data_IF_793429024936
#
_entry.id   IF_793429024936
#
_cell.length_a   1.000
_cell.length_b   1.000
_cell.length_c   1.000
_cell.angle_alpha   90.00
_cell.angle_beta   90.00
_cell.angle_gamma   90.00
#
_symmetry.space_group_name_H-M   'P 1'
#
loop_
_entity.id
_entity.type
_entity.pdbx_description
1 polymer ?
#
# COMPACT_ATOMS: atom_id res chain seq x y z
N UNK A 1 -22.77 -18.95 36.12
CA UNK A 1 -23.26 -19.71 34.84
C UNK A 1 -22.66 -18.83 34.12
N UNK A 2 -21.51 -18.78 32.93
CA UNK A 2 -20.92 -17.82 32.13
C UNK A 2 -21.68 -17.99 30.58
N UNK A 3 -22.60 -16.64 30.42
CA UNK A 3 -23.23 -17.03 28.99
C UNK A 3 -21.97 -17.00 28.21
N UNK A 4 -21.93 -18.15 27.06
CA UNK A 4 -21.11 -18.67 25.84
C UNK A 4 -21.26 -17.48 24.97
N UNK A 5 -20.79 -16.60 24.73
CA UNK A 5 -20.80 -15.50 23.25
C UNK A 5 -20.75 -16.41 22.69
N UNK A 6 -22.09 -16.25 21.52
CA UNK A 6 -22.23 -17.14 20.32
C UNK A 6 -21.27 -16.61 19.70
N UNK A 7 -20.07 -16.99 18.86
CA UNK A 7 -19.19 -16.05 18.00
C UNK A 7 -20.09 -15.63 16.90
N UNK A 8 -20.28 -14.44 16.73
CA UNK A 8 -21.40 -13.86 15.57
C UNK A 8 -20.76 -14.72 14.32
N UNK A 9 -20.97 -15.23 13.84
CA UNK A 9 -20.02 -15.30 12.20
C UNK A 9 -19.91 -14.26 11.44
N UNK A 10 -18.93 -14.17 10.79
CA UNK A 10 -18.55 -13.00 9.76
C UNK A 10 -19.99 -13.16 8.82
N UNK A 11 -20.46 -11.98 8.70
CA UNK A 11 -21.71 -11.54 7.59
C UNK A 11 -21.13 -12.15 6.53
N UNK A 12 -21.38 -13.09 6.05
CA UNK A 12 -21.12 -13.58 4.46
C UNK A 12 -21.33 -12.56 3.85
N UNK A 13 -22.55 -11.39 3.67
CA UNK A 13 -21.97 -10.59 2.32
C UNK A 13 -21.65 -9.49 2.88
N UNK A 14 -20.36 -9.09 4.06
CA UNK A 14 -19.74 -8.32 4.18
C UNK A 14 -19.19 -7.82 3.29
N UNK A 15 -18.79 -6.80 2.80
CA UNK A 15 -18.14 -6.29 1.03
C UNK A 15 -16.61 -6.91 1.29
N UNK A 16 -16.14 -6.43 2.97
CA UNK A 16 -14.66 -6.64 3.09
C UNK A 16 -14.38 -8.61 3.04
N UNK A 17 -15.57 -9.06 2.80
CA UNK A 17 -15.06 -10.42 2.66
C UNK A 17 -15.42 -11.34 1.21
N UNK A 18 -15.18 -10.15 0.56
CA UNK A 18 -15.11 -10.64 -0.99
C UNK A 18 -13.33 -11.26 -1.42
N UNK A 19 -13.46 -12.58 -1.45
CA UNK A 19 -12.02 -13.07 -1.69
C UNK A 19 -11.17 -11.80 -3.15
N UNK A 20 -10.52 -11.14 -2.90
CA UNK A 20 -9.26 -10.68 -3.86
C UNK A 20 -8.32 -11.19 -3.80
N UNK A 21 -7.35 -11.28 -4.88
CA UNK A 21 -6.30 -11.57 -5.67
C UNK A 21 -4.84 -12.05 -4.18
N UNK A 22 -4.43 -12.96 -4.30
CA UNK A 22 -3.29 -13.27 -3.90
C UNK A 22 -3.30 -13.51 -2.49
N UNK A 23 -4.43 -13.77 -1.85
CA UNK A 23 -4.24 -13.76 -0.13
C UNK A 23 -5.00 -12.60 0.51
N UNK A 24 -5.11 -11.41 -0.45
CA UNK A 24 -5.85 -10.28 -0.02
C UNK A 24 -7.38 -10.51 -0.30
N UNK A 25 -8.30 -9.71 0.56
CA UNK A 25 -9.62 -9.50 0.33
C UNK A 25 -9.53 -8.36 -0.69
N UNK A 26 -10.87 -8.14 -1.47
CA UNK A 26 -11.12 -7.40 -2.62
C UNK A 26 -11.22 -6.08 -1.94
N UNK A 27 -11.56 -5.85 -0.71
CA UNK A 27 -11.30 -4.43 -0.32
C UNK A 27 -11.09 -4.43 1.19
N UNK A 28 -10.12 -4.16 1.95
CA UNK A 28 -9.54 -4.17 2.89
C UNK A 28 -9.17 -2.88 3.88
N UNK A 29 -9.14 -2.80 5.06
CA UNK A 29 -8.77 -1.54 5.76
C UNK A 29 -7.38 -2.06 6.53
N UNK A 30 -6.59 -1.32 6.36
CA UNK A 30 -5.42 -0.96 7.30
C UNK A 30 -5.09 0.28 8.19
N UNK A 31 -4.93 -0.88 9.70
CA UNK A 31 -4.82 0.45 10.60
C UNK A 31 -3.16 -0.43 11.62
N UNK A 32 -3.55 0.78 12.25
CA UNK A 32 -2.12 0.97 13.29
C UNK A 32 -1.91 -0.03 14.20
N UNK A 33 -0.81 -1.04 14.06
CA UNK A 33 -0.51 -1.64 14.89
C UNK A 33 0.45 -1.08 16.26
N UNK A 34 0.51 -0.32 17.21
CA UNK A 34 0.96 0.35 17.89
C UNK A 34 2.39 1.21 17.17
N UNK A 35 3.58 1.23 17.72
CA UNK A 35 4.34 2.66 16.83
C UNK A 35 4.98 1.76 15.98
N UNK A 36 5.23 0.61 15.36
CA UNK A 36 6.15 -0.62 14.72
C UNK A 36 5.77 -0.82 13.63
N UNK A 37 4.39 -1.04 13.25
CA UNK A 37 3.57 -1.17 12.05
C UNK A 37 1.98 -0.65 11.63
N UNK A 38 2.11 -1.63 11.03
CA UNK A 38 0.29 -1.83 10.04
C UNK A 38 -0.10 -3.23 9.87
N UNK A 39 -1.41 -3.30 9.92
CA UNK A 39 -1.95 -4.71 10.22
C UNK A 39 -3.56 -4.24 9.07
N UNK A 40 -3.06 -5.54 7.69
CA UNK A 40 -4.11 -5.28 6.91
C UNK A 40 -5.69 -6.26 7.72
N UNK A 41 -6.93 -5.80 7.48
CA UNK A 41 -8.01 -6.22 7.82
C UNK A 41 -8.64 -6.56 6.55
N UNK A 42 -9.43 -7.97 6.52
CA UNK A 42 -10.40 -8.03 5.96
C UNK A 42 -11.87 -8.12 6.51
N UNK A 43 -12.81 -8.82 5.78
CA UNK A 43 -13.76 -8.95 6.67
C UNK A 43 -13.73 -9.02 7.84
N UNK A 44 -13.17 -10.16 8.66
CA UNK A 44 -12.81 -10.46 10.25
C UNK A 44 -12.13 -8.99 10.67
N UNK A 45 -12.86 -8.16 11.46
CA UNK A 45 -11.51 -7.20 11.80
C UNK A 45 -10.98 -7.90 13.38
N UNK A 46 -11.19 -9.08 13.81
CA UNK A 46 -10.01 -9.88 14.64
C UNK A 46 -8.91 -10.48 14.10
N UNK A 47 -8.95 -11.05 13.25
CA UNK A 47 -7.87 -11.61 12.49
C UNK A 47 -7.52 -11.23 10.82
N UNK A 48 -6.15 -9.99 11.35
CA UNK A 48 -5.35 -9.85 10.18
C UNK A 48 -5.16 -10.37 9.17
N UNK A 49 -4.40 -10.34 7.83
CA UNK A 49 -4.17 -11.03 6.92
C UNK A 49 -2.82 -10.75 7.05
N UNK A 50 -2.28 -9.38 7.34
CA UNK A 50 -1.22 -9.37 6.94
C UNK A 50 -0.16 -7.88 8.12
N UNK A 51 1.23 -8.18 8.09
CA UNK A 51 1.56 -7.31 9.12
C UNK A 51 2.32 -6.60 8.47
N UNK A 52 2.86 -5.08 8.48
CA UNK A 52 3.33 -4.41 7.62
C UNK A 52 4.43 -3.85 8.87
N UNK A 53 6.24 -3.76 9.04
CA UNK A 53 6.73 -3.46 9.68
C UNK A 53 7.11 -2.18 9.41
N UNK A 54 7.29 -1.07 10.59
CA UNK A 54 7.39 -0.04 10.09
C UNK A 54 9.47 0.26 10.87
N UNK A 55 9.85 0.61 10.08
CA UNK A 55 11.02 1.15 10.71
C UNK A 55 11.48 2.46 9.37
N UNK A 56 12.28 3.47 10.12
CA UNK A 56 12.45 4.50 9.97
C UNK A 56 12.46 5.17 8.54
N UNK A 57 12.57 4.45 7.84
CA UNK A 57 13.47 4.32 6.29
C UNK A 57 13.18 2.89 5.33
N UNK A 58 12.50 2.27 6.10
CA UNK A 58 11.96 0.95 5.59
C UNK A 58 10.90 0.29 5.73
N UNK A 59 9.93 -0.52 5.11
CA UNK A 59 9.07 -0.73 5.05
C UNK A 59 8.71 -2.38 5.57
N UNK A 60 8.36 -3.17 5.44
CA UNK A 60 8.52 -4.52 5.71
C UNK A 60 6.88 -5.55 5.90
N UNK A 61 6.32 -5.76 4.32
CA UNK A 61 5.48 -6.77 4.36
C UNK A 61 6.01 -8.29 4.82
N UNK A 62 5.57 -8.32 5.53
CA UNK A 62 5.45 -10.17 6.57
C UNK A 62 4.12 -11.12 6.11
N UNK A 63 4.24 -12.16 5.40
CA UNK A 63 3.60 -13.67 5.19
C UNK A 63 2.65 -13.34 6.61
N UNK A 64 3.00 -13.39 7.41
CA UNK A 64 2.25 -13.69 8.59
C UNK A 64 1.28 -12.14 9.22
N UNK A 65 0.51 -12.71 9.38
CA UNK A 65 -0.24 -11.17 10.67
C UNK A 65 -0.16 -11.07 11.59
N UNK A 66 1.10 -11.91 12.38
CA UNK A 66 1.77 -12.04 13.69
C UNK A 66 3.04 -11.62 13.35
N UNK A 67 3.11 -10.13 14.12
CA UNK A 67 4.48 -9.79 14.45
C UNK A 67 5.37 -10.70 15.21
N UNK A 68 5.44 -11.62 16.53
CA UNK A 68 6.13 -12.41 16.69
C UNK A 68 6.37 -13.37 15.98
N UNK A 69 6.19 -13.92 15.08
CA UNK A 69 6.52 -15.05 14.35
C UNK A 69 7.47 -15.38 13.24
N UNK A 70 7.65 -13.95 13.35
CA UNK A 70 8.97 -13.51 12.39
C UNK A 70 9.23 -14.40 10.91
N UNK A 71 7.99 -14.23 10.44
CA UNK A 71 7.40 -14.52 9.29
C UNK A 71 8.37 -14.20 8.12
N UNK A 72 9.04 -15.11 6.59
CA UNK A 72 9.51 -14.07 5.82
C UNK A 72 8.97 -12.66 4.77
N UNK A 73 9.58 -11.70 4.73
CA UNK A 73 9.72 -10.76 4.47
C UNK A 73 9.34 -11.19 2.80
N UNK A 74 8.11 -10.72 2.51
CA UNK A 74 7.24 -10.57 0.84
C UNK A 74 7.71 -9.51 0.16
N UNK A 75 7.62 -8.65 0.82
CA UNK A 75 8.16 -6.93 -0.01
C UNK A 75 8.86 -6.24 1.24
N UNK A 76 9.61 -5.34 0.35
CA UNK A 76 10.23 -4.68 1.19
C UNK A 76 10.36 -2.75 0.36
N UNK A 77 9.73 -2.17 0.99
CA UNK A 77 10.70 -0.57 0.44
C UNK A 77 10.98 -0.14 1.16
N UNK A 78 12.57 0.49 0.65
CA UNK A 78 13.48 1.17 0.72
C UNK A 78 13.35 2.96 0.68
N UNK A 79 13.25 3.42 1.02
CA UNK A 79 13.77 4.60 1.19
C UNK A 79 15.35 5.42 0.73
N UNK A 80 15.35 6.06 -0.19
CA UNK A 80 16.69 5.68 -0.95
C UNK A 80 16.75 7.42 -0.78
N UNK A 81 16.63 8.30 -0.10
CA UNK A 81 17.44 9.59 0.65
C UNK A 81 19.18 9.07 0.68
N UNK A 82 19.67 10.70 -0.07
CA UNK A 82 21.12 10.92 0.47
C UNK A 82 20.66 10.73 1.89
N UNK A 83 22.19 10.04 2.45
CA UNK A 83 21.81 10.24 4.03
C UNK A 83 22.06 11.30 4.69
N UNK A 84 22.51 12.48 3.78
CA UNK A 84 23.15 13.87 4.47
C UNK A 84 21.57 14.48 4.77
N UNK A 85 21.04 14.17 4.06
CA UNK A 85 19.47 14.91 4.11
C UNK A 85 18.59 14.67 5.45
N UNK A 86 18.95 15.91 6.48
CA UNK A 86 17.61 15.20 7.49
C UNK A 86 16.23 15.40 7.23
N UNK A 87 16.38 16.28 5.68
CA UNK A 87 15.13 17.08 6.18
C UNK A 87 15.17 16.97 4.36
N UNK A 88 13.99 16.35 3.55
CA UNK A 88 14.00 16.97 2.41
C UNK A 88 13.66 18.23 1.92
N UNK A 89 15.32 18.61 1.50
CA UNK A 89 15.17 19.83 0.94
C UNK A 89 13.91 20.24 -0.21
N UNK A 90 13.13 21.09 -0.10
CA UNK A 90 12.04 20.78 -0.73
C UNK A 90 11.23 20.16 -2.52
N UNK A 91 12.23 20.19 -2.87
CA UNK A 91 12.03 20.05 -4.33
C UNK A 91 13.11 19.01 -4.33
N UNK A 92 13.74 17.74 -3.81
CA UNK A 92 14.56 16.71 -4.46
C UNK A 92 13.77 15.39 -4.65
N UNK A 93 13.80 14.58 -5.67
CA UNK A 93 13.05 13.93 -5.86
C UNK A 93 13.34 12.83 -4.44
N UNK A 94 12.51 11.90 -3.97
CA UNK A 94 12.70 10.68 -3.30
C UNK A 94 12.62 9.68 -4.57
N UNK A 95 13.67 8.19 -4.46
CA UNK A 95 13.36 7.08 -4.84
C UNK A 95 13.48 6.36 -4.13
N UNK A 96 12.58 5.44 -4.14
CA UNK A 96 12.00 4.48 -3.27
C UNK A 96 12.72 3.01 -4.20
N UNK A 97 13.20 1.95 -3.34
CA UNK A 97 13.46 0.46 -4.12
C UNK A 97 12.55 -0.17 -3.73
N UNK A 98 11.58 -1.29 -3.98
CA UNK A 98 10.77 -2.40 -3.82
C UNK A 98 11.46 -3.39 -4.15
N UNK A 99 11.51 -4.27 -3.17
CA UNK A 99 12.05 -5.61 -3.45
C UNK A 99 11.04 -6.52 -3.22
N UNK A 100 10.69 -7.40 -3.76
CA UNK A 100 9.95 -8.44 -4.11
C UNK A 100 10.50 -9.41 -3.94
N UNK A 101 10.79 -9.87 -2.49
CA UNK A 101 11.26 -11.55 -1.96
C UNK A 101 10.88 -12.81 -2.50
N UNK A 102 11.86 -13.78 -3.42
CA UNK A 102 10.95 -14.73 -3.69
C UNK A 102 11.04 -16.21 -2.63
N UNK A 103 10.47 -15.72 -1.57
CA UNK A 103 10.68 -17.12 -0.77
C UNK A 103 9.70 -18.12 -1.40
N UNK A 104 10.60 -18.93 -2.58
CA UNK A 104 10.21 -20.54 -2.98
C UNK A 104 10.49 -21.13 -1.48
N UNK A 105 9.41 -21.08 -0.60
CA UNK A 105 9.19 -22.57 0.33
C UNK A 105 9.70 -23.76 -0.81
N UNK A 106 11.20 -24.38 -1.06
CA UNK A 106 11.34 -25.14 -0.78
C UNK A 106 10.50 -26.58 -0.29
N UNK A 107 9.85 -26.56 -0.81
CA UNK A 107 8.79 -27.82 0.16
C UNK A 107 9.78 -29.42 0.56
N UNK A 108 10.66 -29.41 1.76
CA UNK A 108 11.42 -29.92 1.96
C UNK A 108 10.56 -31.38 1.40
N UNK A 109 10.88 -32.74 0.70
CA UNK A 109 10.46 -33.37 0.39
C UNK A 109 10.14 -34.18 1.57
N UNK A 110 9.30 -34.23 2.24
CA UNK A 110 9.51 -35.12 3.84
C UNK A 110 9.73 -36.64 3.40
N UNK A 111 11.00 -36.79 3.62
CA UNK A 111 10.96 -38.47 3.63
C UNK A 111 10.57 -38.88 4.70
N UNK A 112 9.40 -39.21 4.57
CA UNK A 112 8.90 -40.46 5.52
C UNK A 112 7.81 -41.26 5.40
N UNK A 113 7.19 -41.52 4.09
CA UNK A 113 6.04 -42.16 4.60
C UNK A 113 5.96 -43.83 3.71
N UNK A 114 7.43 -44.33 4.01
CA UNK A 114 7.10 -45.77 3.63
C UNK A 114 6.24 -46.56 5.15
N UNK A 115 5.54 -46.81 4.40
CA UNK A 115 4.06 -47.95 4.94
C UNK A 115 4.16 -49.28 4.21
N UNK A 116 5.18 -50.08 4.74
CA UNK A 116 5.14 -51.35 4.32
C UNK A 116 4.77 -52.30 5.17
N UNK A 117 3.27 -53.30 4.90
CA UNK A 117 3.65 -54.40 5.82
C UNK A 117 4.26 -55.87 5.63
N UNK A 118 4.73 -56.58 6.69
CA UNK A 118 5.38 -57.69 6.62
C UNK A 118 5.02 -58.70 4.98
N UNK A 119 6.13 -58.53 4.69
CA UNK A 119 6.17 -60.28 4.47
C UNK A 119 7.54 -60.74 3.83
N UNK A 120 7.69 -62.32 4.27
CA UNK A 120 9.33 -62.58 4.56
C UNK A 120 9.87 -62.99 3.43
N UNK A 121 11.40 -63.20 3.88
CA UNK A 121 12.19 -63.60 3.05
C UNK A 121 12.08 -64.05 1.56
N UNK A 122 13.65 -63.50 1.27
CA UNK A 122 14.08 -64.01 -0.47
C UNK A 122 15.12 -62.86 -0.79
N UNK A 123 16.15 -64.00 -1.36
CA UNK A 123 17.54 -63.57 -1.37
C UNK A 123 18.43 -62.32 -2.22
N UNK A 124 19.36 -61.73 -1.91
CA UNK A 124 20.72 -61.28 -2.26
C UNK A 124 19.96 -60.84 -4.03
N UNK A 125 20.22 -59.92 -4.30
CA UNK A 125 21.24 -59.51 -5.76
C UNK A 125 21.86 -58.07 -5.72
N UNK A 126 22.67 -57.99 -5.89
CA UNK A 126 23.74 -56.63 -6.13
C UNK A 126 23.37 -56.23 -6.90
N UNK A 127 22.97 -54.79 -7.38
CA UNK A 127 23.10 -53.95 -8.50
C UNK A 127 23.95 -52.56 -8.52
N UNK A 128 25.10 -52.75 -9.36
CA UNK A 128 25.70 -51.28 -9.03
C UNK A 128 24.74 -50.37 -10.35
N UNK A 129 24.15 -49.26 -9.72
CA UNK A 129 23.96 -48.27 -10.70
C UNK A 129 24.24 -46.98 -10.21
N UNK A 130 25.32 -46.51 -11.53
CA UNK A 130 25.79 -45.24 -11.55
C UNK A 130 24.78 -44.42 -11.28
N UNK A 131 25.26 -43.65 -10.07
CA UNK A 131 24.29 -42.40 -10.32
C UNK A 131 25.04 -41.36 -10.90
N UNK A 132 23.98 -40.79 -12.01
CA UNK A 132 24.70 -40.19 -12.88
C UNK A 132 24.01 -38.70 -11.91
N UNK A 133 25.42 -37.91 -11.93
CA UNK A 133 25.37 -36.58 -11.13
C UNK A 133 24.96 -35.54 -12.30
N UNK A 134 23.18 -35.63 -12.08
CA UNK A 134 22.60 -34.64 -12.72
C UNK A 134 22.83 -33.72 -12.07
N UNK A 135 23.22 -32.48 -12.66
CA UNK A 135 23.66 -31.45 -12.55
C UNK A 135 22.58 -30.58 -11.84
N UNK A 136 21.87 -30.69 -11.09
CA UNK A 136 21.07 -29.52 -10.56
C UNK A 136 21.25 -27.96 -10.87
N UNK A 137 20.54 -27.50 -12.13
CA UNK A 137 20.50 -26.04 -11.83
C UNK A 137 20.00 -25.36 -10.81
N UNK A 138 20.52 -24.97 -9.91
CA UNK A 138 20.42 -24.00 -9.18
C UNK A 138 19.65 -22.91 -9.69
N UNK A 139 18.40 -22.52 -9.77
CA UNK A 139 17.51 -22.36 -10.13
C UNK A 139 17.90 -21.12 -9.25
N UNK A 140 18.48 -19.66 -9.38
CA UNK A 140 19.09 -18.75 -8.64
C UNK A 140 17.88 -17.97 -8.76
N UNK A 141 17.18 -17.86 -7.37
CA UNK A 141 16.24 -17.53 -6.71
C UNK A 141 16.44 -15.93 -6.27
N UNK A 142 16.21 -15.14 -7.64
CA UNK A 142 16.52 -13.76 -7.81
C UNK A 142 15.80 -12.78 -7.20
N UNK A 143 15.88 -11.95 -6.29
CA UNK A 143 14.65 -11.18 -5.96
C UNK A 143 14.52 -9.93 -6.99
N UNK A 144 13.22 -9.95 -7.31
CA UNK A 144 13.03 -9.10 -8.02
C UNK A 144 12.37 -7.39 -7.49
N UNK A 145 14.02 -6.66 -8.17
CA UNK A 145 14.10 -4.82 -7.94
C UNK A 145 13.31 -4.46 -8.73
N UNK A 146 12.48 -2.86 -8.14
CA UNK A 146 11.59 -1.99 -8.80
C UNK A 146 12.33 -0.89 -8.25
N UNK A 147 12.94 0.14 -9.10
CA UNK A 147 12.73 1.53 -8.65
C UNK A 147 11.35 1.77 -8.51
N UNK A 148 11.03 3.06 -8.07
CA UNK A 148 9.75 3.70 -7.84
C UNK A 148 10.05 4.86 -7.86
N UNK A 149 9.90 5.66 -8.85
CA UNK A 149 10.36 7.17 -9.10
C UNK A 149 8.90 7.80 -8.33
N UNK A 150 9.46 9.03 -7.41
CA UNK A 150 8.94 10.01 -6.78
C UNK A 150 9.22 11.53 -6.68
N UNK A 151 8.00 11.77 -7.93
CA UNK A 151 8.27 13.25 -8.00
C UNK A 151 7.26 14.04 -7.09
N UNK A 152 8.13 15.12 -6.36
CA UNK A 152 6.99 15.84 -5.07
C UNK A 152 6.96 17.28 -5.86
N UNK A 153 6.79 16.96 -7.28
CA UNK A 153 6.51 18.42 -7.94
C UNK A 153 4.76 18.09 -7.67
N UNK A 154 4.18 19.40 -8.05
CA UNK A 154 2.77 19.04 -8.13
C UNK A 154 2.54 19.00 -9.61
N UNK A 155 1.33 17.81 -9.56
CA UNK A 155 0.82 17.08 -8.85
C UNK A 155 1.83 15.77 -8.47
N UNK A 156 1.81 15.91 -6.87
CA UNK A 156 2.77 14.37 -6.39
C UNK A 156 2.27 13.18 -7.05
N UNK A 157 3.33 12.57 -8.13
CA UNK A 157 3.12 11.30 -8.57
C UNK A 157 4.12 10.23 -8.07
N UNK A 158 3.82 8.44 -8.27
CA UNK A 158 4.93 7.62 -7.67
C UNK A 158 4.42 6.83 -8.52
N UNK A 159 5.27 6.40 -9.37
CA UNK A 159 5.63 5.99 -11.08
C UNK A 159 6.36 4.57 -10.79
N UNK A 160 6.09 3.37 -11.25
CA UNK A 160 6.98 1.92 -10.63
C UNK A 160 6.61 1.09 -12.40
N UNK A 161 7.64 0.49 -12.82
CA UNK A 161 7.04 -0.19 -13.88
C UNK A 161 7.08 -1.88 -13.57
N UNK A 162 6.90 -2.64 -13.60
CA UNK A 162 6.77 -4.50 -13.50
C UNK A 162 6.39 -5.02 -14.34
N UNK A 163 7.35 -6.30 -14.61
CA UNK A 163 6.85 -7.25 -15.57
C UNK A 163 5.77 -8.27 -15.04
N UNK A 164 4.86 -8.01 -15.86
CA UNK A 164 3.50 -8.93 -15.60
C UNK A 164 3.04 -9.62 -16.77
N UNK A 165 2.66 -10.96 -16.20
CA UNK A 165 2.73 -12.19 -17.06
C UNK A 165 1.45 -12.00 -17.93
N UNK A 166 1.88 -12.10 -19.34
CA UNK A 166 1.12 -12.12 -20.50
C UNK A 166 0.35 -13.41 -20.56
N UNK A 167 -1.36 -12.91 -20.91
CA UNK A 167 -1.92 -14.15 -20.86
C UNK A 167 -1.64 -15.07 -22.23
N UNK A 168 -1.19 -16.49 -21.49
CA UNK A 168 -0.50 -17.51 -22.27
C UNK A 168 -2.27 -17.40 -23.35
N UNK A 169 -1.95 -17.43 -24.89
CA UNK A 169 -2.43 -17.98 -26.21
C UNK A 169 -2.42 -19.37 -26.36
N UNK A 170 -3.15 -20.26 -26.31
CA UNK A 170 -3.16 -21.40 -26.23
C UNK A 170 -1.99 -21.92 -27.17
N UNK A 171 -0.94 -22.61 -26.25
CA UNK A 171 -0.13 -23.77 -27.32
C UNK A 171 1.36 -23.03 -26.87
N UNK A 172 1.76 -21.62 -26.42
CA UNK A 172 3.03 -21.80 -25.73
C UNK A 172 3.48 -22.16 -24.46
N UNK A 173 4.20 -23.04 -24.15
CA UNK A 173 5.61 -23.03 -22.82
C UNK A 173 6.11 -21.83 -22.53
N UNK A 174 6.71 -21.05 -23.37
CA UNK A 174 6.74 -19.79 -22.71
C UNK A 174 5.90 -18.71 -22.36
N UNK A 175 6.27 -18.90 -20.82
CA UNK A 175 5.52 -17.80 -19.96
C UNK A 175 6.44 -15.89 -20.35
N UNK A 176 5.39 -15.55 -21.13
CA UNK A 176 5.95 -14.42 -21.78
C UNK A 176 5.62 -13.30 -20.93
N UNK A 177 6.39 -12.43 -20.54
CA UNK A 177 6.20 -11.15 -19.59
C UNK A 177 5.96 -10.08 -20.20
N UNK A 178 5.31 -8.64 -20.09
CA UNK A 178 5.53 -7.62 -20.50
C UNK A 178 5.98 -6.37 -19.66
N UNK A 179 6.48 -5.85 -19.73
CA UNK A 179 7.00 -4.77 -19.25
C UNK A 179 6.01 -3.70 -18.89
N UNK A 180 5.31 -3.35 -17.90
CA UNK A 180 4.44 -2.24 -17.64
C UNK A 180 4.54 -1.04 -16.77
N UNK A 181 4.34 0.04 -16.70
CA UNK A 181 4.21 1.07 -15.71
C UNK A 181 2.70 1.32 -15.32
N UNK A 182 3.14 2.00 -14.20
CA UNK A 182 1.89 2.07 -13.29
C UNK A 182 2.02 3.28 -12.33
N UNK A 183 1.22 4.23 -12.33
CA UNK A 183 1.18 5.71 -11.75
C UNK A 183 0.39 5.94 -10.58
N UNK A 184 0.84 5.80 -9.20
CA UNK A 184 -0.26 6.79 -8.56
C UNK A 184 -0.72 7.82 -8.38
N UNK A 185 -2.20 8.56 -8.95
CA UNK A 185 -2.26 9.78 -9.14
C UNK A 185 -3.61 10.16 -8.02
N UNK A 186 -3.08 11.57 -7.53
CA UNK A 186 -4.38 11.89 -6.62
C UNK A 186 -5.88 12.00 -7.20
N UNK A 187 -6.20 11.43 -5.78
CA UNK A 187 -8.06 11.25 -6.67
C UNK A 187 -8.88 12.59 -6.70
N UNK A 188 -9.40 13.07 -8.01
CA UNK A 188 -10.09 14.06 -7.69
C UNK A 188 -11.20 14.22 -6.44
N UNK A 189 -11.73 15.28 -6.36
CA UNK A 189 -12.90 15.07 -5.19
C UNK A 189 -14.12 14.25 -5.16
N UNK A 190 -14.15 14.33 -6.65
CA UNK A 190 -15.56 13.80 -6.91
C UNK A 190 -15.16 12.50 -7.25
N UNK A 191 -14.19 12.02 -7.42
CA UNK A 191 -13.91 10.23 -8.08
C UNK A 191 -14.47 9.22 -7.53
N UNK A 192 -15.45 8.67 -7.72
CA UNK A 192 -15.87 7.98 -7.03
C UNK A 192 -15.10 6.28 -6.65
N UNK A 193 -14.56 5.97 -7.50
CA UNK A 193 -13.49 4.77 -7.02
C UNK A 193 -13.00 4.96 -5.21
N UNK A 194 -12.63 6.59 -4.83
CA UNK A 194 -12.11 6.25 -3.46
C UNK A 194 -13.36 6.25 -2.32
N UNK A 195 -14.40 7.28 -2.81
CA UNK A 195 -15.22 7.47 -2.65
C UNK A 195 -16.52 6.05 -2.27
N UNK A 196 -16.73 4.91 -3.12
CA UNK A 196 -17.17 3.84 -2.85
C UNK A 196 -16.63 3.25 -1.57
N UNK A 197 -15.25 2.70 -1.62
CA UNK A 197 -14.65 2.36 -0.72
C UNK A 197 -15.00 2.33 1.05
N UNK A 198 -15.50 3.95 1.22
CA UNK A 198 -15.32 4.18 2.64
C UNK A 198 -16.73 4.12 3.57
N UNK A 199 -17.80 3.29 2.95
CA UNK A 199 -18.79 2.66 3.52
C UNK A 199 -18.42 0.96 3.65
N UNK A 200 -17.95 0.83 4.64
CA UNK A 200 -17.93 -0.48 5.13
C UNK A 200 -19.53 -1.69 4.78
N UNK A 201 -20.39 -0.96 5.11
CA UNK A 201 -21.66 -1.77 4.07
C UNK A 201 -22.13 -1.42 3.08
N UNK A 202 -21.16 -0.66 2.22
CA UNK A 202 -21.98 -1.03 1.09
C UNK A 202 -21.16 -2.34 -0.17
N UNK A 203 -21.50 -3.09 -0.94
CA UNK A 203 -20.67 -3.80 -1.75
C UNK A 203 -19.19 -2.89 -2.44
N UNK A 204 -18.28 -3.70 -2.44
CA UNK A 204 -17.12 -3.46 -2.94
C UNK A 204 -18.03 -3.30 -4.67
N UNK A 205 -17.35 -2.06 -5.30
CA UNK A 205 -17.43 -1.40 -6.46
C UNK A 205 -17.00 -1.97 -7.38
N UNK A 206 -17.74 -2.84 -8.99
CA UNK A 206 -17.02 -3.20 -9.48
C UNK A 206 -16.17 -2.65 -10.51
N UNK A 207 -15.58 -2.69 -11.41
CA UNK A 207 -14.78 -2.24 -12.97
C UNK A 207 -16.20 -2.66 -14.32
N UNK A 208 -16.55 -1.43 -14.63
CA UNK A 208 -17.87 -1.30 -15.03
C UNK A 208 -18.62 -1.24 -15.10
N UNK A 209 -19.20 -0.88 -13.48
CA UNK A 209 -20.45 -0.46 -13.22
C UNK A 209 -20.62 1.21 -13.67
N UNK A 210 -21.83 1.30 -13.78
CA UNK A 210 -22.37 2.91 -13.87
C UNK A 210 -22.12 3.29 -12.87
N UNK A 211 -21.61 4.88 -13.66
CA UNK A 211 -21.26 6.33 -12.82
C UNK A 211 -22.41 6.77 -12.43
N UNK A 212 -22.34 6.97 -10.79
CA UNK A 212 -23.88 7.72 -10.63
C UNK A 212 -23.29 9.12 -11.09
N UNK A 213 -24.37 10.06 -11.33
CA UNK A 213 -24.70 11.61 -11.62
C UNK A 213 -23.61 11.99 -10.74
N UNK A 214 -22.58 12.74 -11.45
CA UNK A 214 -22.09 13.65 -10.33
C UNK A 214 -22.88 15.13 -9.26
N UNK A 215 -23.30 14.63 -8.36
CA UNK A 215 -24.07 15.52 -7.52
C UNK A 215 -22.94 16.62 -6.92
N UNK A 216 -23.26 18.02 -6.55
CA UNK A 216 -22.74 18.95 -5.67
C UNK A 216 -22.07 18.26 -4.50
N UNK A 217 -21.42 17.33 -4.19
CA UNK A 217 -20.36 16.43 -3.16
C UNK A 217 -19.73 17.44 -2.27
N UNK A 218 -19.88 18.50 -1.09
CA UNK A 218 -19.63 19.05 -0.51
C UNK A 218 -18.39 19.03 0.23
N UNK A 219 -17.24 17.49 0.11
CA UNK A 219 -16.70 16.98 0.87
C UNK A 219 -15.92 15.44 0.48
N UNK A 220 -15.14 15.45 -0.14
CA UNK A 220 -14.41 13.91 -0.10
C UNK A 220 -13.12 14.28 0.63
N UNK A 221 -12.69 13.09 1.39
CA UNK A 221 -11.20 12.53 1.92
C UNK A 221 -10.28 12.89 0.57
N UNK A 222 -9.17 12.84 0.93
CA UNK A 222 -8.33 12.83 0.17
C UNK A 222 -7.53 11.09 -0.08
N UNK A 223 -7.82 10.81 -1.23
CA UNK A 223 -7.43 9.40 -1.68
C UNK A 223 -6.57 9.27 -2.74
N UNK A 224 -5.91 8.29 -3.38
CA UNK A 224 -5.23 8.44 -4.79
C UNK A 224 -6.01 6.84 -5.70
N UNK A 225 -5.61 7.13 -6.88
CA UNK A 225 -5.87 5.81 -7.48
C UNK A 225 -4.61 5.17 -8.51
N UNK A 226 -4.30 4.02 -8.22
CA UNK A 226 -3.42 3.21 -9.22
C UNK A 226 -3.82 3.25 -10.43
N UNK A 227 -2.92 3.88 -11.61
CA UNK A 227 -3.29 3.87 -13.03
C UNK A 227 -2.65 2.85 -13.71
N UNK A 228 -2.76 2.00 -14.37
CA UNK A 228 -1.84 1.13 -15.35
C UNK A 228 -1.97 2.29 -16.79
N UNK A 229 -0.67 2.75 -17.13
CA UNK A 229 -0.36 3.41 -18.29
C UNK A 229 0.02 2.65 -19.55
N UNK A 230 0.39 1.15 -19.53
CA UNK A 230 0.34 0.34 -20.54
C UNK A 230 1.82 -0.20 -20.74
N UNK A 231 2.53 -0.87 -21.29
CA UNK A 231 3.86 -1.05 -21.52
C UNK A 231 4.54 -0.26 -22.93
N UNK A 232 5.54 0.38 -22.87
CA UNK A 232 6.04 0.55 -23.60
C UNK A 232 6.72 -0.05 -24.87
N UNK A 233 6.02 -1.25 -25.17
CA UNK A 233 6.24 -2.09 -26.17
C UNK A 233 6.40 -1.28 -27.79
N UNK A 234 7.34 -0.70 -27.81
CA UNK A 234 7.90 -0.10 -29.29
C UNK A 234 7.49 -1.35 -30.42
N UNK A 235 6.73 -1.82 -30.93
CA UNK A 235 6.26 -2.81 -32.15
C UNK A 235 5.40 -3.23 -32.57
N UNK A 236 4.55 -2.78 -33.34
CA UNK A 236 2.97 -3.15 -34.06
C UNK A 236 1.80 -3.67 -33.45
N UNK A 237 0.89 -2.50 -34.39
CA UNK A 237 -0.54 -2.09 -33.85
C UNK A 237 -0.82 -3.40 -33.91
N UNK A 238 -0.98 -3.99 -32.61
CA UNK A 238 -1.59 -5.25 -32.50
C UNK A 238 -2.10 -5.02 -31.08
N UNK A 239 -3.54 -4.84 -30.88
CA UNK A 239 -4.45 -4.91 -29.86
C UNK A 239 -4.81 -5.84 -28.63
N UNK A 240 -3.23 -5.74 -28.28
CA UNK A 240 -3.29 -6.71 -26.76
C UNK A 240 -3.85 -5.69 -25.91
N UNK A 241 -5.21 -6.37 -25.48
CA UNK A 241 -5.43 -6.49 -23.50
C UNK A 241 -5.18 -5.64 -22.76
N UNK A 242 -4.71 -4.48 -23.04
CA UNK A 242 -4.73 -2.72 -22.00
C UNK A 242 -6.32 -2.54 -22.39
N UNK A 243 -7.25 -3.01 -21.22
CA UNK A 243 -9.09 -2.32 -21.69
C UNK A 243 -8.74 -0.73 -21.41
N UNK A 244 -8.48 -0.50 -22.57
CA UNK A 244 -8.50 1.22 -22.28
C UNK A 244 -10.50 1.00 -22.74
N UNK A 245 -11.39 1.97 -22.10
CA UNK A 245 -12.53 2.69 -22.16
C UNK A 245 -12.44 3.48 -23.04
N UNK A 246 -13.31 3.97 -24.12
CA UNK A 246 -13.83 4.82 -24.70
C UNK A 246 -13.28 6.64 -23.76
N UNK A 247 -12.51 7.02 -24.11
CA UNK A 247 -12.20 8.72 -23.25
C UNK A 247 -14.01 9.16 -23.63
N UNK A 248 -13.98 9.45 -22.54
CA UNK A 248 -15.41 10.04 -22.38
C UNK A 248 -15.95 10.63 -20.69
N UNK A 249 -17.25 11.01 -20.77
CA UNK A 249 -18.04 11.56 -19.50
C UNK A 249 -18.42 10.61 -18.96
N UNK A 250 -18.80 9.54 -20.02
CA UNK A 250 -20.18 8.39 -19.99
C UNK A 250 -19.36 7.07 -19.80
N UNK A 251 -17.98 7.03 -19.08
CA UNK A 251 -17.31 6.33 -18.62
C UNK A 251 -17.39 5.06 -17.88
N UNK A 252 -17.30 3.92 -17.19
CA UNK A 252 -17.53 2.81 -16.84
C UNK A 252 -16.88 3.24 -15.46
N UNK A 253 -16.87 2.64 -14.22
CA UNK A 253 -16.18 2.89 -13.04
C UNK A 253 -14.79 1.95 -13.35
N UNK A 254 -13.82 2.17 -12.25
CA UNK A 254 -12.42 1.43 -13.02
C UNK A 254 -12.15 2.07 -13.87
N UNK A 255 -12.19 3.23 -14.67
CA UNK A 255 -11.50 4.03 -15.52
C UNK A 255 -11.34 5.59 -15.35
N UNK A 256 -10.14 6.20 -15.75
CA UNK A 256 -9.86 7.38 -15.63
C UNK A 256 -10.41 8.26 -17.20
N UNK A 257 -10.63 9.93 -17.04
CA UNK A 257 -11.11 9.91 -18.25
C UNK A 257 -10.56 9.73 -19.29
N UNK A 258 -9.46 9.70 -19.04
CA UNK A 258 -8.46 9.26 -20.33
C UNK A 258 -8.93 8.47 -20.71
N UNK A 259 -9.34 7.13 -20.37
CA UNK A 259 -9.63 6.07 -20.74
C UNK A 259 -8.53 4.77 -20.07
N UNK A 260 -7.93 5.32 -19.04
CA UNK A 260 -6.68 4.20 -18.11
C UNK A 260 -7.25 3.71 -17.88
N UNK A 261 -6.89 2.27 -17.19
CA UNK A 261 -7.64 1.27 -16.21
C UNK A 261 -6.77 1.89 -15.21
N UNK A 262 -8.09 1.62 -13.83
CA UNK A 262 -7.61 2.08 -12.68
C UNK A 262 -7.29 0.72 -12.05
N UNK A 263 -6.71 0.23 -11.22
CA UNK A 263 -6.17 -1.18 -10.88
C UNK A 263 -6.20 -1.26 -9.38
N UNK A 264 -6.02 -0.46 -8.53
CA UNK A 264 -5.94 -0.16 -7.32
C UNK A 264 -6.56 1.65 -7.00
N UNK A 265 -6.90 1.38 -5.84
CA UNK A 265 -7.43 3.04 -4.98
C UNK A 265 -7.50 2.63 -3.61
N UNK A 266 -7.18 3.97 -3.01
CA UNK A 266 -7.34 3.61 -1.11
C UNK A 266 -7.75 5.21 -1.07
N UNK A 267 -8.46 5.44 0.16
CA UNK A 267 -8.82 6.36 0.78
C UNK A 267 -8.86 6.64 2.13
N UNK A 268 -8.43 7.76 2.59
CA UNK A 268 -8.02 8.29 3.61
C UNK A 268 -9.53 7.83 4.89
N UNK A 269 -9.41 7.25 5.73
CA UNK A 269 -10.85 6.88 6.58
C UNK A 269 -10.82 8.26 7.58
N UNK A 270 -12.12 8.57 7.92
CA UNK A 270 -12.38 9.51 9.02
C UNK A 270 -12.48 8.78 10.10
N UNK A 271 -12.50 7.68 10.13
CA UNK A 271 -13.26 6.53 11.28
C UNK A 271 -11.58 6.50 12.27
N UNK A 272 -11.34 6.38 13.18
CA UNK A 272 -10.27 6.02 14.23
C UNK A 272 -10.30 4.69 14.16
N UNK A 273 -10.84 3.90 13.12
CA UNK A 273 -10.83 2.51 13.74
C UNK A 273 -9.68 1.56 12.76
N UNK A 274 -10.10 2.74 11.24
CA UNK A 274 -9.22 2.28 10.48
C UNK A 274 -8.16 3.73 9.72
N UNK A 275 -6.94 3.82 8.88
CA UNK A 275 -5.69 4.87 8.83
C UNK A 275 -6.52 5.08 7.12
N UNK A 276 -6.51 3.98 6.21
CA UNK A 276 -6.94 4.22 4.81
C UNK A 276 -7.74 2.63 4.45
N UNK A 277 -8.93 2.79 3.70
CA UNK A 277 -9.24 1.76 3.30
C UNK A 277 -8.59 1.46 1.69
N UNK A 278 -8.35 0.12 1.32
CA UNK A 278 -7.65 0.04 0.18
C UNK A 278 -8.66 -1.08 -0.65
N UNK A 279 -8.69 -0.78 -1.81
CA UNK A 279 -9.33 -1.85 -2.98
C UNK A 279 -8.95 -1.70 -4.38
N UNK A 280 -8.72 -3.28 -5.02
CA UNK A 280 -8.80 -3.78 -6.17
C UNK A 280 -9.48 -3.23 -7.27
N UNK A 281 -9.15 -3.03 -8.66
CA UNK A 281 -10.08 -2.60 -9.56
C UNK A 281 -9.85 -3.70 -10.88
N UNK A 282 -10.35 -3.98 -11.73
CA UNK A 282 -9.81 -4.48 -12.83
C UNK A 282 -9.23 -5.78 -13.13
N UNK A 283 -7.88 -5.32 -13.71
CA UNK A 283 -7.28 -6.72 -13.71
C UNK A 283 -6.19 -6.98 -12.35
N UNK A 284 -6.25 -6.02 -11.42
CA UNK A 284 -5.67 -5.97 -9.94
C UNK A 284 -6.74 -6.53 -9.16
N UNK A 285 -7.98 -6.50 -9.42
CA UNK A 285 -9.02 -7.21 -8.95
C UNK A 285 -9.23 -8.54 -8.79
N UNK A 286 -8.90 -9.16 -10.57
CA UNK A 286 -9.00 -10.25 -10.89
C UNK A 286 -7.95 -10.94 -10.55
N UNK A 287 -6.47 -10.19 -10.42
CA UNK A 287 -5.12 -11.51 -10.15
C UNK A 287 -4.55 -11.75 -11.41
N UNK A 288 -4.74 -10.61 -12.51
CA UNK A 288 -4.62 -11.19 -14.12
C UNK A 288 -3.01 -10.36 -14.16
N UNK A 289 -2.62 -9.31 -13.28
CA UNK A 289 -1.26 -8.74 -13.08
C UNK A 289 0.22 -9.48 -12.20
N UNK A 290 -0.72 -10.36 -11.36
CA UNK A 290 0.13 -11.51 -10.37
C UNK A 290 0.32 -11.12 -8.94
N UNK A 291 1.06 -12.09 -8.81
CA UNK A 291 1.39 -11.28 -6.87
C UNK A 291 2.08 -10.58 -7.14
N UNK A 292 3.42 -10.56 -7.35
CA UNK A 292 4.45 -9.11 -7.51
C UNK A 292 3.78 -7.78 -7.48
N UNK A 293 2.64 -7.77 -7.92
CA UNK A 293 1.62 -6.51 -8.60
C UNK A 293 1.24 -6.45 -7.27
N UNK A 294 0.37 -7.01 -6.24
CA UNK A 294 -0.66 -7.05 -6.05
C UNK A 294 -0.18 -6.58 -4.58
N UNK A 295 1.05 -7.20 -4.27
CA UNK A 295 1.82 -6.55 -3.29
C UNK A 295 2.65 -5.22 -3.35
N UNK A 296 3.12 -5.29 -4.48
CA UNK A 296 3.79 -4.05 -4.79
C UNK A 296 2.48 -2.54 -4.44
N UNK A 297 1.58 -2.89 -5.30
CA UNK A 297 0.40 -2.34 -4.81
C UNK A 297 0.15 -1.69 -3.67
N UNK A 298 -0.31 -2.73 -2.65
CA UNK A 298 -0.43 -2.19 -1.12
C UNK A 298 0.55 -1.44 -0.71
N UNK A 299 1.72 -1.86 -0.68
CA UNK A 299 2.89 -1.46 -0.46
C UNK A 299 3.31 0.16 -0.46
N UNK A 300 3.21 0.38 -2.24
CA UNK A 300 3.77 1.55 -2.64
C UNK A 300 1.94 2.45 -2.28
N UNK A 301 1.02 1.85 -2.27
CA UNK A 301 -0.48 2.93 -1.57
C UNK A 301 -0.18 3.51 -0.20
N UNK A 302 0.42 2.23 0.83
CA UNK A 302 0.69 3.17 1.93
C UNK A 302 1.78 3.77 2.04
N UNK A 303 2.94 3.67 1.05
CA UNK A 303 4.05 5.03 1.30
C UNK A 303 3.65 5.94 0.91
N UNK A 304 2.55 5.98 -0.24
CA UNK A 304 2.29 7.59 -0.87
C UNK A 304 1.07 7.92 -0.06
N UNK A 305 0.16 7.37 0.88
CA UNK A 305 -0.77 7.43 2.17
C UNK A 305 0.08 8.49 3.18
N UNK A 306 1.51 7.80 3.42
CA UNK A 306 2.15 8.34 4.87
C UNK A 306 2.60 9.45 4.49
N UNK A 307 3.31 9.80 2.86
CA UNK A 307 3.64 10.51 2.56
C UNK A 307 2.80 12.23 1.99
N UNK A 308 1.45 11.94 2.12
CA UNK A 308 0.57 12.59 1.66
C UNK A 308 -0.05 13.04 3.88
N UNK A 309 -0.14 11.91 4.58
CA UNK A 309 -0.19 12.58 5.57
C UNK A 309 0.97 13.14 6.67
N UNK A 310 2.15 13.37 5.95
CA UNK A 310 3.09 13.99 6.77
C UNK A 310 3.00 15.18 5.92
N UNK A 311 2.83 15.39 4.40
CA UNK A 311 2.05 16.76 4.20
C UNK A 311 1.25 17.49 4.48
N UNK A 312 0.07 16.82 5.14
CA UNK A 312 -0.86 17.33 5.73
C UNK A 312 -0.86 17.72 7.43
N UNK A 313 0.28 16.98 7.70
CA UNK A 313 0.74 17.68 9.15
C UNK A 313 1.52 18.63 9.05
N UNK A 314 2.66 18.72 8.30
CA UNK A 314 3.11 20.10 7.74
C UNK A 314 2.35 21.37 8.10
N UNK A 315 1.01 21.00 6.77
CA UNK A 315 0.33 22.07 6.89
C UNK A 315 -0.87 22.57 7.80
N UNK A 316 -0.68 21.24 8.62
CA UNK A 316 -1.76 21.89 9.81
C UNK A 316 -0.64 22.85 10.95
N UNK A 317 0.52 22.37 11.09
CA UNK A 317 1.49 23.46 12.12
C UNK A 317 1.90 24.99 11.72
N UNK A 318 1.83 24.68 10.26
CA UNK A 318 2.26 26.65 9.67
C UNK A 318 1.27 26.91 9.91
N UNK A 319 -0.62 26.40 9.64
CA UNK A 319 -1.58 27.46 9.94
C UNK A 319 -1.73 27.93 11.63
N UNK A 320 -1.14 27.14 12.22
CA UNK A 320 -0.73 26.99 13.92
C UNK A 320 -0.32 28.17 14.37
N UNK A 321 1.38 28.12 13.91
CA UNK A 321 2.04 29.62 13.78
C UNK A 321 1.54 30.85 13.31
N UNK A 322 1.06 30.60 12.41
CA UNK A 322 0.43 31.77 11.48
C UNK A 322 -0.80 32.62 12.07
N UNK A 323 -1.72 31.29 13.13
CA UNK A 323 -2.85 32.13 13.46
C UNK A 323 -2.30 32.82 15.08
N UNK A 324 -1.36 32.08 15.56
CA UNK A 324 -0.47 32.59 16.76
C UNK A 324 0.64 33.65 16.27
N UNK A 325 0.46 33.59 15.01
CA UNK A 325 1.05 35.28 14.78
C UNK A 325 0.39 36.67 15.73
N UNK A 326 1.21 36.69 16.04
CA UNK A 326 1.77 38.11 17.63
C UNK A 326 0.68 39.23 16.69
N UNK A 327 -0.73 39.12 17.14
CA UNK A 327 -1.03 40.81 16.09
C UNK A 327 -0.11 41.43 16.53
N UNK A 328 0.18 42.35 15.70
CA UNK A 328 1.22 43.50 15.81
C UNK A 328 0.72 44.46 16.81
N UNK A 329 1.38 44.71 17.55
CA UNK A 329 0.63 45.32 19.29
C UNK A 329 -0.21 46.39 18.01
N UNK A 330 -1.19 46.30 17.95
CA UNK A 330 -2.01 47.79 17.66
C UNK A 330 -2.30 48.41 18.46
N UNK A 331 -0.99 49.36 18.12
CA UNK A 331 -0.61 50.72 18.84
C UNK A 331 -1.96 51.99 18.51
N UNK A 332 -2.45 51.65 19.44
CA UNK A 332 -3.80 52.39 19.95
C UNK A 332 -2.98 53.42 20.29
N UNK A 333 -2.81 54.70 19.28
CA UNK A 333 -1.84 55.66 19.43
C UNK A 333 -2.59 56.58 20.13
N UNK A 334 -2.42 56.64 21.66
CA UNK A 334 -2.40 57.29 22.87
C UNK A 334 -1.44 58.46 23.06
N UNK A 335 -1.24 59.52 22.49
CA UNK A 335 -0.28 60.52 22.86
C UNK A 335 0.41 60.19 24.61
N UNK A 336 1.89 59.63 23.96
CA UNK A 336 2.45 59.16 25.61
C UNK A 336 3.19 61.03 25.81
N UNK A 337 2.65 61.45 26.84
CA UNK A 337 3.41 62.26 27.82
C UNK A 337 4.13 61.40 28.54
N UNK A 338 5.36 62.42 28.41
CA UNK A 338 6.81 61.55 28.97
C UNK A 338 6.33 62.16 30.60
N UNK A 339 6.83 61.11 31.62
CA UNK A 339 7.67 61.18 32.61
C UNK A 339 7.90 60.01 32.83
N UNK A 340 9.67 60.25 33.25
CA UNK A 340 10.32 59.23 33.81
C UNK A 340 9.91 58.36 34.78
N UNK A 341 10.59 57.05 35.04
CA UNK A 341 11.44 56.91 36.36
C UNK A 341 11.97 55.33 36.34
N UNK A 342 12.57 55.43 36.90
CA UNK A 342 13.60 53.78 36.98
C UNK A 342 12.90 52.99 38.06
N UNK A 343 13.12 51.35 37.31
CA UNK A 343 13.08 50.79 38.76
C UNK A 343 13.32 48.72 38.17
N UNK A 344 14.01 48.83 38.61
CA UNK A 344 14.74 47.54 38.75
C UNK A 344 13.75 46.03 39.30
N UNK A 345 13.41 45.31 39.33
CA UNK A 345 12.57 44.30 39.81
C UNK A 345 12.29 42.78 39.23
N UNK A 346 13.58 41.96 38.84
CA UNK A 346 12.78 40.44 40.02
C UNK A 346 11.90 39.62 38.54
N UNK A 347 12.30 38.61 38.22
CA UNK A 347 11.34 37.74 37.31
C UNK A 347 10.69 36.40 38.37
N UNK A 348 10.07 36.21 38.22
CA UNK A 348 8.98 35.27 39.26
C UNK A 348 7.64 34.06 38.09
N UNK A 349 8.33 33.17 37.67
CA UNK A 349 6.49 32.25 37.73
C UNK A 349 6.13 32.23 36.44
N UNK A 350 6.77 30.87 36.01
CA UNK A 350 5.93 29.51 35.76
C UNK A 350 4.46 29.63 35.07
N UNK A 351 4.09 29.38 33.88
CA UNK A 351 3.01 28.26 33.23
C UNK A 351 3.25 27.85 32.10
N UNK A 352 3.59 26.77 31.44
CA UNK A 352 2.61 25.33 31.58
C UNK A 352 2.52 24.64 30.05
N UNK A 353 2.64 23.68 29.73
CA UNK A 353 1.78 22.60 28.85
C UNK A 353 2.50 22.48 27.25
N UNK A 354 3.18 21.78 27.08
CA UNK A 354 2.84 20.44 26.17
C UNK A 354 4.34 19.43 26.09
N UNK A 355 3.94 18.67 25.82
CA UNK A 355 5.21 17.31 25.99
C UNK A 355 5.15 17.09 24.13
N UNK A 356 6.38 18.19 23.57
CA UNK A 356 6.95 17.81 22.16
C UNK A 356 7.58 16.41 22.86
N UNK A 357 7.02 15.09 22.49
CA UNK A 357 8.36 13.84 21.92
C UNK A 357 9.04 14.35 20.96
N UNK A 358 10.67 14.92 21.41
CA UNK A 358 11.87 14.94 20.83
C UNK A 358 12.53 13.63 21.10
N UNK A 359 12.89 12.49 20.34
CA UNK A 359 13.30 11.22 19.86
C UNK A 359 14.92 12.37 20.27
N UNK A 360 15.54 11.13 21.41
CA UNK A 360 16.87 11.34 21.44
C UNK A 360 17.77 10.37 21.37
N UNK A 361 18.60 9.95 20.89
CA UNK A 361 19.42 9.17 20.07
C UNK A 361 19.68 7.84 20.58
#
# INVERSE_FOLDING_TARGET
MGQKQTVQQPNPNSPLGQPGPHGYPMRFGVRLAGFKGFKIYGANPKQPCHYVELHTRRQILHESARRKDRSPAIVTVNENWPSWSLFPLDDESATFTITVHNNVKQATPSPDGSSTPESEAGESQTAEGEAAEGEAAADLITDLIIDMDHTRCRPVTFQFTLPIPSPQTDGSTTSTTTLETFEWRRAPQACQETRGIRKKTLPPLETGDDRLPEEKFVYAPSGSVLVRLGGSGAGDGSSSSSARCTPGRDRPLGFTRDGEEIVASYTASRDYRAWYYFQFWGAGATGELGEAFTHVAVMSGMAVYQDEEAERAKRRTKRSSDVHGTKPAVSTGLPRRRDGLVGQGSVGDNGSCILCLRCVQ
#
